data_IF_897167658335
#
_entry.id   IF_897167658335
#
_cell.length_a   1.000
_cell.length_b   1.000
_cell.length_c   1.000
_cell.angle_alpha   90.00
_cell.angle_beta   90.00
_cell.angle_gamma   90.00
#
_symmetry.space_group_name_H-M   'P 1'
#
loop_
_entity.id
_entity.type
_entity.pdbx_description
1 polymer ?
#
# COMPACT_ATOMS: atom_id res chain seq x y z
N UNK A 1 72.29 33.98 124.42
CA UNK A 1 71.29 34.52 125.05
C UNK A 1 70.30 34.36 123.99
N UNK A 2 68.65 34.09 124.32
CA UNK A 2 67.20 34.12 123.87
C UNK A 2 67.05 33.76 122.54
N UNK A 3 66.59 32.62 122.17
CA UNK A 3 65.16 32.47 122.43
C UNK A 3 64.14 33.71 121.73
N UNK A 4 63.43 33.03 120.09
CA UNK A 4 61.94 31.87 120.43
C UNK A 4 61.69 31.53 119.33
N UNK A 5 61.14 30.23 118.73
CA UNK A 5 59.61 29.84 118.58
C UNK A 5 59.38 30.55 117.18
N UNK A 6 58.66 29.25 116.75
CA UNK A 6 57.89 29.05 115.30
C UNK A 6 57.64 27.71 114.76
N UNK A 7 56.59 27.04 115.36
CA UNK A 7 56.38 26.02 114.62
C UNK A 7 55.24 25.77 113.71
N UNK A 8 55.73 25.06 112.81
CA UNK A 8 54.47 24.83 111.84
C UNK A 8 54.70 23.46 111.71
N UNK A 9 52.96 22.73 111.84
CA UNK A 9 52.86 21.73 111.68
C UNK A 9 52.86 20.96 110.86
N UNK A 10 53.30 20.11 110.08
CA UNK A 10 52.62 19.32 108.75
C UNK A 10 51.80 18.61 108.81
N UNK A 11 50.45 19.20 108.44
CA UNK A 11 49.38 18.56 108.14
C UNK A 11 49.01 17.51 106.85
N UNK A 12 49.01 16.22 107.08
CA UNK A 12 49.34 14.83 106.39
C UNK A 12 49.08 15.19 104.93
N UNK A 13 49.30 14.89 103.92
CA UNK A 13 48.95 15.20 102.53
C UNK A 13 47.32 14.33 102.45
N UNK A 14 46.21 14.86 102.19
CA UNK A 14 44.79 14.13 101.43
C UNK A 14 45.55 13.62 100.00
N UNK A 15 45.28 12.35 99.60
CA UNK A 15 45.55 12.05 98.28
C UNK A 15 43.91 12.51 97.75
N UNK A 16 44.13 13.01 97.05
CA UNK A 16 42.93 13.73 96.36
C UNK A 16 42.06 12.68 94.99
N UNK A 17 41.46 12.21 95.86
CA UNK A 17 40.94 10.31 94.81
C UNK A 17 39.92 10.97 94.45
N UNK A 18 39.08 12.26 94.25
CA UNK A 18 37.95 12.51 93.04
C UNK A 18 38.54 12.71 91.80
N UNK A 19 39.70 13.35 92.26
CA UNK A 19 40.78 14.18 90.98
C UNK A 19 40.60 12.79 89.74
N UNK A 20 41.33 11.49 90.40
CA UNK A 20 41.65 10.60 89.73
C UNK A 20 40.06 9.74 89.28
N UNK A 21 38.98 9.92 89.87
CA UNK A 21 38.27 9.49 89.07
C UNK A 21 37.48 10.66 88.27
N UNK A 22 38.01 11.88 88.16
CA UNK A 22 37.49 12.73 87.03
C UNK A 22 38.34 12.50 85.21
N UNK A 23 39.52 12.51 86.27
CA UNK A 23 40.08 12.06 84.85
C UNK A 23 40.08 10.91 84.23
N UNK A 24 39.58 9.64 84.95
CA UNK A 24 39.40 8.89 84.43
C UNK A 24 37.73 8.27 83.37
N UNK A 25 37.02 9.37 84.04
CA UNK A 25 35.50 9.78 83.62
C UNK A 25 35.78 10.23 82.07
N UNK A 26 37.16 11.53 82.27
CA UNK A 26 37.56 11.88 81.20
C UNK A 26 37.94 11.13 79.91
N UNK A 27 38.60 10.64 80.45
CA UNK A 27 39.19 9.16 79.61
C UNK A 27 38.48 8.42 78.83
N UNK A 28 37.54 8.07 79.69
CA UNK A 28 36.55 6.91 78.73
C UNK A 28 35.37 7.50 78.45
N UNK A 29 35.27 8.86 78.19
CA UNK A 29 34.63 10.00 77.35
C UNK A 29 35.51 10.22 76.46
N UNK A 30 36.63 10.38 76.32
CA UNK A 30 37.90 10.27 74.87
C UNK A 30 37.67 9.66 74.36
N UNK A 31 37.64 8.23 74.97
CA UNK A 31 38.06 6.83 74.32
C UNK A 31 36.59 6.46 73.78
N UNK A 32 35.55 7.19 74.18
CA UNK A 32 34.30 7.00 73.40
C UNK A 32 33.76 7.62 72.20
N UNK A 33 34.12 9.29 72.26
CA UNK A 33 34.36 9.83 71.44
C UNK A 33 34.70 9.49 70.26
N UNK A 34 35.99 8.34 70.64
CA UNK A 34 36.90 8.34 69.63
C UNK A 34 36.84 7.16 68.77
N UNK A 35 36.19 5.95 69.53
CA UNK A 35 35.08 5.12 68.99
C UNK A 35 34.12 5.58 68.31
N UNK A 36 33.63 5.84 68.44
CA UNK A 36 31.99 7.13 67.85
C UNK A 36 32.89 7.53 66.40
N UNK A 37 33.95 7.81 66.41
CA UNK A 37 34.18 8.91 65.11
C UNK A 37 34.96 7.56 64.37
N UNK A 38 35.96 6.35 64.99
CA UNK A 38 36.15 5.77 64.20
C UNK A 38 35.33 4.82 63.84
N UNK A 39 33.44 4.69 63.92
CA UNK A 39 32.83 3.74 63.81
C UNK A 39 32.07 4.34 62.81
N UNK A 40 31.99 5.88 62.73
CA UNK A 40 30.48 7.21 61.93
C UNK A 40 32.06 7.14 60.78
N UNK A 41 33.31 7.11 61.20
CA UNK A 41 33.90 7.14 59.68
C UNK A 41 34.16 6.18 59.09
N UNK A 42 34.17 4.61 59.56
CA UNK A 42 34.30 3.64 59.10
C UNK A 42 32.52 3.68 57.79
N UNK A 43 31.59 4.06 58.53
CA UNK A 43 30.56 4.22 57.73
C UNK A 43 30.31 4.89 56.96
N UNK A 44 30.64 6.15 56.97
CA UNK A 44 30.84 6.66 55.55
C UNK A 44 32.05 6.56 54.77
N UNK A 45 32.71 5.88 55.04
CA UNK A 45 33.63 4.88 54.03
C UNK A 45 32.84 3.90 53.10
N UNK A 46 31.76 2.57 54.03
CA UNK A 46 31.36 1.85 53.53
C UNK A 46 30.57 2.62 52.35
N UNK A 47 29.48 3.78 52.95
CA UNK A 47 28.54 4.17 52.32
C UNK A 47 29.36 5.05 51.03
N UNK A 48 30.77 5.70 51.11
CA UNK A 48 31.14 6.11 49.83
C UNK A 48 31.60 5.45 48.33
N UNK A 49 31.99 3.76 49.06
CA UNK A 49 32.33 2.46 48.12
C UNK A 49 30.93 2.38 47.53
N UNK A 50 30.07 2.24 48.13
CA UNK A 50 28.38 1.54 47.41
C UNK A 50 28.13 3.02 46.81
N UNK A 51 27.96 4.27 46.87
CA UNK A 51 28.35 5.54 46.18
C UNK A 51 29.20 5.70 44.95
N UNK A 52 30.10 4.70 45.20
CA UNK A 52 30.81 4.98 43.48
C UNK A 52 30.85 3.96 42.98
N UNK A 53 30.15 2.17 43.53
CA UNK A 53 29.46 1.32 42.53
C UNK A 53 28.11 1.76 41.83
N UNK A 54 27.43 2.05 42.48
CA UNK A 54 26.03 2.33 42.16
C UNK A 54 25.80 3.56 41.02
N UNK A 55 27.43 4.49 41.16
CA UNK A 55 27.87 6.10 40.19
C UNK A 55 28.40 4.64 38.88
N UNK A 56 29.09 3.96 38.75
CA UNK A 56 29.89 3.22 38.14
C UNK A 56 28.76 2.32 37.68
N UNK A 57 27.94 1.94 38.02
CA UNK A 57 26.58 1.17 37.26
C UNK A 57 25.64 1.91 36.48
N UNK A 58 24.77 3.03 37.20
CA UNK A 58 24.62 4.18 36.39
C UNK A 58 25.36 4.76 35.06
N UNK A 59 26.28 5.08 35.28
CA UNK A 59 27.18 5.04 33.94
C UNK A 59 27.32 3.98 32.71
N UNK A 60 27.50 2.75 33.04
CA UNK A 60 27.52 1.61 32.16
C UNK A 60 26.33 1.41 31.40
N UNK A 61 24.83 2.25 32.37
CA UNK A 61 23.72 2.15 31.62
C UNK A 61 23.50 3.58 30.62
N UNK A 62 24.11 4.41 30.79
CA UNK A 62 23.96 5.74 30.20
C UNK A 62 25.58 5.43 29.36
N UNK A 63 25.73 4.35 29.06
CA UNK A 63 26.83 4.34 27.90
C UNK A 63 26.99 5.36 26.99
N UNK A 64 27.11 6.72 26.44
CA UNK A 64 26.65 7.29 25.34
C UNK A 64 26.69 7.02 24.28
N UNK A 65 27.56 5.79 24.11
CA UNK A 65 27.83 5.30 22.79
C UNK A 65 26.77 4.17 22.37
N UNK A 66 25.56 3.84 23.41
CA UNK A 66 24.65 3.23 22.95
C UNK A 66 23.16 4.03 22.74
N UNK A 67 23.08 4.99 23.12
CA UNK A 67 22.45 5.94 22.83
C UNK A 67 22.79 6.73 21.72
N UNK A 68 23.93 6.87 21.14
CA UNK A 68 24.40 7.55 19.78
C UNK A 68 23.89 6.46 18.79
N UNK A 69 24.27 5.02 18.85
CA UNK A 69 23.48 3.89 17.93
C UNK A 69 22.41 3.75 18.04
N UNK A 70 21.86 3.98 18.82
CA UNK A 70 20.03 3.87 18.81
C UNK A 70 19.55 5.25 18.09
N UNK A 71 20.22 6.27 18.37
CA UNK A 71 19.70 7.53 18.02
C UNK A 71 19.95 7.74 16.24
N UNK A 72 21.36 6.81 15.79
CA UNK A 72 21.61 7.05 14.57
C UNK A 72 20.59 5.82 13.70
N UNK A 73 20.46 4.90 14.66
CA UNK A 73 19.42 3.83 14.24
C UNK A 73 18.10 4.43 13.69
N UNK A 74 17.44 5.02 14.74
CA UNK A 74 16.49 5.51 14.90
C UNK A 74 16.28 6.90 13.34
N UNK A 75 17.35 7.18 13.11
CA UNK A 75 17.61 8.35 12.21
C UNK A 75 17.04 7.69 10.84
N UNK A 76 17.80 6.64 10.96
CA UNK A 76 18.04 5.68 9.80
C UNK A 76 16.52 5.16 9.35
N UNK A 77 15.96 4.65 10.42
CA UNK A 77 14.64 4.15 10.34
C UNK A 77 14.03 4.80 9.52
N UNK A 78 14.18 5.90 9.91
CA UNK A 78 13.12 7.76 10.19
C UNK A 78 13.02 7.83 8.16
N UNK A 79 14.15 7.74 7.91
CA UNK A 79 14.49 8.47 6.78
C UNK A 79 14.03 7.25 5.80
N UNK A 80 14.25 5.87 6.03
CA UNK A 80 13.50 4.96 5.10
C UNK A 80 12.37 4.58 5.57
N UNK A 81 11.37 5.19 6.55
CA UNK A 81 9.86 5.15 6.40
C UNK A 81 9.75 7.03 5.00
N UNK A 82 10.24 7.83 5.34
CA UNK A 82 10.08 8.99 4.77
C UNK A 82 10.57 8.97 3.30
N UNK A 83 11.20 7.71 2.77
CA UNK A 83 11.24 7.12 1.55
C UNK A 83 10.62 6.31 1.03
N UNK A 84 9.77 5.05 1.85
CA UNK A 84 9.23 4.23 1.62
C UNK A 84 7.80 5.18 1.21
N UNK A 85 7.09 6.07 2.17
CA UNK A 85 5.86 7.07 1.90
C UNK A 85 5.88 7.96 0.76
N UNK A 86 7.27 8.48 0.39
CA UNK A 86 7.31 8.70 -1.03
C UNK A 86 7.45 8.03 -2.18
N UNK A 87 7.50 6.95 -1.75
CA UNK A 87 7.56 5.85 -3.18
C UNK A 87 6.20 5.34 -2.86
N UNK A 88 5.74 5.14 -2.17
CA UNK A 88 3.81 4.61 -2.11
C UNK A 88 3.04 6.00 -2.94
N UNK A 89 3.47 7.06 -1.77
CA UNK A 89 2.84 8.13 -3.23
C UNK A 89 2.75 8.40 -4.50
N UNK A 90 4.25 8.54 -4.76
CA UNK A 90 4.91 8.59 -6.20
C UNK A 90 3.77 7.13 -7.08
N UNK A 91 3.77 6.16 -6.35
CA UNK A 91 3.18 4.77 -7.35
C UNK A 91 1.70 5.01 -6.94
N UNK A 92 1.17 5.39 -6.17
CA UNK A 92 -0.64 5.64 -6.38
C UNK A 92 -0.64 6.83 -6.94
N UNK A 93 -0.20 7.93 -7.56
CA UNK A 93 -0.42 9.47 -7.83
C UNK A 93 -0.04 8.45 -9.38
N UNK A 94 1.05 7.94 -9.68
CA UNK A 94 1.05 7.46 -11.13
C UNK A 94 0.09 6.51 -11.69
N UNK A 95 -0.53 5.46 -10.50
CA UNK A 95 -1.92 4.48 -11.02
C UNK A 95 -3.05 5.46 -11.25
N UNK A 96 -2.96 6.27 -10.42
CA UNK A 96 -4.56 6.74 -10.50
C UNK A 96 -4.72 8.14 -11.67
N UNK A 97 -3.23 8.50 -12.31
CA UNK A 97 -3.19 9.40 -13.87
C UNK A 97 -3.47 8.11 -14.54
N UNK A 98 -3.17 7.31 -14.79
CA UNK A 98 -2.91 6.22 -15.31
C UNK A 98 -4.70 5.72 -15.90
N UNK A 99 -5.43 5.67 -14.52
CA UNK A 99 -6.63 5.42 -14.44
C UNK A 99 -7.47 6.47 -15.04
N UNK A 100 -7.07 7.51 -15.05
CA UNK A 100 -7.43 8.81 -15.37
C UNK A 100 -7.60 9.00 -17.08
N UNK A 101 -6.37 8.40 -17.48
CA UNK A 101 -6.38 8.23 -18.89
C UNK A 101 -6.74 7.28 -19.43
N UNK A 102 -8.65 6.80 -19.06
CA UNK A 102 -9.12 6.11 -19.53
C UNK A 102 -8.79 4.54 -19.16
N UNK A 103 -8.12 3.98 -17.71
CA UNK A 103 -7.47 3.20 -17.44
C UNK A 103 -6.39 2.36 -17.82
N UNK A 104 -6.02 2.83 -19.39
CA UNK A 104 -5.30 2.06 -20.16
C UNK A 104 -4.07 2.95 -20.30
N UNK A 105 -3.65 4.42 -20.20
CA UNK A 105 -3.09 5.07 -20.80
C UNK A 105 -2.52 5.07 -22.30
N UNK A 106 -3.40 4.46 -22.97
CA UNK A 106 -3.59 4.48 -24.32
C UNK A 106 -4.63 5.08 -25.19
N UNK A 107 -3.65 5.45 -26.65
CA UNK A 107 -5.59 5.96 -27.13
C UNK A 107 -6.18 5.02 -27.89
N UNK A 108 -7.55 4.89 -27.60
CA UNK A 108 -8.53 4.44 -28.26
C UNK A 108 -9.25 4.64 -29.51
N UNK A 109 -8.73 4.31 -30.64
CA UNK A 109 -9.02 4.65 -31.91
C UNK A 109 -10.18 4.42 -32.65
N UNK A 110 -11.02 3.34 -31.58
CA UNK A 110 -12.21 2.47 -32.27
C UNK A 110 -13.61 3.20 -31.53
N UNK A 111 -13.36 4.35 -30.55
CA UNK A 111 -13.64 5.12 -29.46
C UNK A 111 -14.88 5.95 -30.14
N UNK A 112 -16.25 5.98 -29.99
CA UNK A 112 -17.12 6.59 -30.97
C UNK A 112 -17.09 8.17 -30.96
N UNK A 113 -16.89 8.45 -29.94
CA UNK A 113 -16.57 9.97 -29.55
C UNK A 113 -15.42 10.86 -30.42
N UNK A 114 -14.73 9.90 -30.48
CA UNK A 114 -13.40 10.30 -31.65
C UNK A 114 -13.80 10.40 -33.09
N UNK A 115 -14.83 9.45 -33.17
CA UNK A 115 -15.37 9.09 -34.88
C UNK A 115 -14.85 8.13 -34.98
N UNK A 116 -14.74 6.89 -34.08
CA UNK A 116 -14.92 5.37 -34.29
C UNK A 116 -16.45 4.81 -34.79
N UNK A 117 -16.46 3.71 -35.83
CA UNK A 117 -18.06 3.65 -35.48
C UNK A 117 -18.00 2.25 -36.42
N UNK A 118 -19.11 1.44 -35.92
CA UNK A 118 -19.99 0.35 -37.08
C UNK A 118 -20.31 0.64 -37.95
N UNK A 119 -19.68 -0.29 -38.98
CA UNK A 119 -19.33 -0.25 -39.93
C UNK A 119 -20.54 -1.24 -40.59
N UNK A 120 -20.56 -2.33 -40.16
CA UNK A 120 -21.45 -3.62 -40.49
C UNK A 120 -21.35 -4.77 -39.40
N UNK A 121 -22.43 -5.46 -39.31
CA UNK A 121 -22.56 -6.63 -38.41
C UNK A 121 -21.57 -7.81 -39.02
N UNK A 122 -20.96 -8.73 -38.50
CA UNK A 122 -20.57 -9.60 -39.40
C UNK A 122 -22.07 -11.14 -39.34
N UNK A 123 -21.57 -11.99 -40.61
CA UNK A 123 -22.61 -12.76 -41.22
C UNK A 123 -23.20 -13.58 -39.36
N UNK A 124 -24.34 -14.00 -39.37
CA UNK A 124 -25.21 -14.74 -38.41
C UNK A 124 -25.29 -13.61 -36.72
N UNK A 125 -24.73 -12.48 -37.28
CA UNK A 125 -25.12 -11.77 -35.78
C UNK A 125 -26.60 -10.91 -35.52
N UNK A 126 -27.08 -11.14 -34.44
CA UNK A 126 -28.46 -11.00 -34.42
C UNK A 126 -27.96 -10.29 -32.90
N UNK A 127 -28.80 -8.78 -32.51
CA UNK A 127 -29.19 -8.07 -31.77
C UNK A 127 -30.10 -9.26 -30.90
N UNK A 128 -29.84 -9.11 -29.40
CA UNK A 128 -30.56 -9.05 -28.44
C UNK A 128 -31.17 -8.17 -28.07
N UNK A 129 -32.72 -8.22 -28.36
CA UNK A 129 -33.40 -7.16 -27.82
C UNK A 129 -34.64 -7.68 -26.77
N UNK A 130 -34.18 -7.79 -25.63
CA UNK A 130 -35.15 -8.24 -24.50
C UNK A 130 -36.37 -6.96 -24.29
N UNK A 131 -37.58 -7.02 -24.85
CA UNK A 131 -38.33 -6.15 -24.49
C UNK A 131 -39.19 -7.55 -22.99
N UNK A 132 -38.49 -7.76 -21.80
CA UNK A 132 -39.00 -8.30 -20.79
C UNK A 132 -39.31 -7.61 -19.70
N UNK A 133 -40.06 -6.48 -18.87
CA UNK A 133 -40.01 -6.49 -17.97
C UNK A 133 -40.93 -7.58 -16.99
N UNK A 134 -40.12 -8.75 -16.07
CA UNK A 134 -40.57 -9.01 -14.73
C UNK A 134 -40.34 -8.99 -13.74
N UNK A 135 -41.25 -8.23 -12.91
CA UNK A 135 -40.88 -7.38 -11.81
C UNK A 135 -40.33 -6.36 -11.56
N UNK A 136 -40.42 -5.88 -13.12
CA UNK A 136 -39.82 -4.23 -12.87
C UNK A 136 -38.84 -3.56 -12.70
N UNK A 137 -37.88 -5.06 -13.17
CA UNK A 137 -36.42 -4.52 -13.38
C UNK A 137 -35.58 -5.33 -14.63
N UNK A 138 -35.55 -4.12 -15.53
CA UNK A 138 -35.09 -4.36 -16.53
C UNK A 138 -33.57 -4.77 -16.55
N UNK A 139 -32.47 -6.14 -16.78
CA UNK A 139 -31.31 -6.15 -16.54
C UNK A 139 -30.42 -5.78 -18.10
N UNK A 140 -30.55 -5.81 -18.63
CA UNK A 140 -30.17 -5.39 -20.10
C UNK A 140 -31.32 -4.70 -20.60
N UNK A 141 -31.86 -3.88 -21.57
CA UNK A 141 -32.60 -3.28 -22.33
C UNK A 141 -32.14 -3.65 -23.93
N UNK A 142 -30.63 -4.04 -24.03
CA UNK A 142 -30.68 -4.96 -24.88
C UNK A 142 -30.67 -3.68 -26.71
N UNK A 143 -31.14 -2.60 -26.29
CA UNK A 143 -31.52 -1.48 -26.97
C UNK A 143 -30.53 -0.55 -27.65
N UNK A 144 -29.25 -0.28 -27.05
CA UNK A 144 -28.37 0.33 -27.16
C UNK A 144 -27.73 0.12 -28.92
N UNK A 145 -27.59 -1.37 -29.10
CA UNK A 145 -27.19 -1.42 -30.34
C UNK A 145 -25.45 -1.50 -30.68
N UNK A 146 -24.96 -2.26 -31.70
CA UNK A 146 -23.69 -2.70 -31.38
C UNK A 146 -22.91 -1.19 -31.44
N UNK A 147 -23.53 0.04 -31.63
CA UNK A 147 -22.51 1.14 -31.46
C UNK A 147 -21.86 1.66 -29.31
N UNK A 148 -22.77 0.92 -28.60
CA UNK A 148 -22.74 0.73 -27.23
C UNK A 148 -21.13 0.13 -26.95
N UNK A 149 -21.04 -0.68 -27.36
CA UNK A 149 -19.17 -1.00 -27.32
C UNK A 149 -18.14 -0.57 -27.59
N UNK A 150 -18.37 1.01 -28.75
CA UNK A 150 -17.23 1.61 -28.88
C UNK A 150 -17.38 3.11 -27.70
N UNK A 151 -18.59 2.84 -26.61
CA UNK A 151 -18.96 4.21 -25.77
C UNK A 151 -18.09 3.84 -24.58
N UNK A 152 -17.56 5.16 -24.11
CA UNK A 152 -17.01 4.51 -22.45
C UNK A 152 -18.32 4.58 -21.69
N UNK A 153 -19.45 4.60 -21.64
CA UNK A 153 -20.27 4.09 -20.41
C UNK A 153 -20.39 2.95 -20.32
N UNK A 154 -20.05 2.54 -18.96
CA UNK A 154 -19.90 1.48 -18.44
C UNK A 154 -20.86 0.90 -17.00
N UNK A 155 -22.32 1.57 -17.35
CA UNK A 155 -23.21 1.41 -15.88
C UNK A 155 -24.10 0.20 -16.84
N UNK A 156 -24.29 -0.63 -15.83
CA UNK A 156 -25.00 -1.67 -15.79
C UNK A 156 -26.28 -1.91 -16.71
N UNK A 157 -26.25 -2.25 -17.82
CA UNK A 157 -26.81 -2.72 -19.25
C UNK A 157 -26.43 -2.05 -20.00
N UNK A 158 -26.22 -1.17 -20.16
CA UNK A 158 -25.36 0.15 -21.25
C UNK A 158 -24.44 -0.90 -22.16
N UNK A 159 -24.65 -1.66 -22.36
CA UNK A 159 -24.07 -3.05 -23.35
C UNK A 159 -24.54 -2.87 -24.98
N UNK A 160 -23.55 -3.83 -25.60
CA UNK A 160 -24.05 -4.25 -27.09
C UNK A 160 -24.58 -6.01 -26.07
N UNK A 161 -25.77 -6.55 -26.64
CA UNK A 161 -25.86 -7.79 -26.69
C UNK A 161 -26.05 -7.93 -27.68
N UNK A 162 -25.76 -9.77 -28.24
CA UNK A 162 -26.18 -10.51 -29.43
C UNK A 162 -26.55 -11.70 -28.77
N UNK A 163 -27.41 -12.82 -29.54
CA UNK A 163 -28.03 -13.54 -29.40
C UNK A 163 -26.93 -14.52 -29.42
N UNK A 164 -27.58 -15.64 -28.31
CA UNK A 164 -26.31 -16.63 -28.27
C UNK A 164 -25.14 -16.26 -27.74
N UNK A 165 -23.97 -16.76 -28.22
CA UNK A 165 -22.73 -16.68 -28.10
C UNK A 165 -21.61 -16.18 -28.90
N UNK A 166 -22.32 -16.14 -30.35
CA UNK A 166 -21.76 -16.09 -31.10
C UNK A 166 -21.95 -14.96 -31.96
N UNK A 167 -21.07 -14.43 -32.76
CA UNK A 167 -21.36 -12.70 -33.30
C UNK A 167 -20.20 -11.91 -33.88
N UNK A 168 -20.50 -10.94 -34.20
CA UNK A 168 -19.31 -9.62 -34.06
C UNK A 168 -19.74 -8.40 -35.14
N UNK A 169 -18.90 -7.57 -35.54
CA UNK A 169 -19.04 -6.49 -35.83
C UNK A 169 -17.40 -5.98 -36.97
N UNK A 170 -17.51 -5.26 -38.19
CA UNK A 170 -16.49 -4.08 -38.23
C UNK A 170 -16.76 -3.29 -37.83
N UNK A 171 -15.65 -2.78 -37.08
CA UNK A 171 -15.37 -1.39 -36.39
C UNK A 171 -14.36 -0.32 -37.56
N UNK A 172 -15.09 0.30 -38.04
CA UNK A 172 -13.73 1.79 -38.57
C UNK A 172 -13.44 1.93 -37.51
N UNK A 173 -12.08 2.79 -37.79
CA UNK A 173 -11.15 3.14 -37.01
C UNK A 173 -11.09 5.14 -37.16
N UNK A 174 -10.71 5.78 -36.58
CA UNK A 174 -10.67 7.20 -36.53
C UNK A 174 -9.52 7.50 -37.99
N UNK A 175 -8.81 6.86 -38.36
CA UNK A 175 -8.02 6.33 -39.22
C UNK A 175 -7.00 5.39 -39.55
N UNK A 176 -6.08 5.09 -40.41
CA UNK A 176 -4.82 3.91 -40.34
C UNK A 176 -4.56 3.83 -39.40
N UNK A 177 -4.13 2.67 -38.49
CA UNK A 177 -3.74 2.44 -37.25
C UNK A 177 -2.33 0.69 -37.46
N UNK A 178 -1.66 1.18 -37.21
CA UNK A 178 -0.61 0.27 -37.12
C UNK A 178 -0.94 -0.17 -35.79
N UNK A 179 -1.80 -1.68 -35.60
CA UNK A 179 -2.40 -2.18 -34.40
C UNK A 179 -1.37 -2.84 -33.27
N UNK A 180 -1.33 -2.33 -32.26
CA UNK A 180 -0.20 -3.15 -31.12
C UNK A 180 -1.33 -3.88 -29.86
N UNK A 181 -2.19 -3.35 -30.06
CA UNK A 181 -2.73 -4.03 -28.92
C UNK A 181 -4.49 -3.85 -28.97
N UNK A 182 -5.74 -4.66 -28.45
CA UNK A 182 -6.52 -4.99 -28.08
C UNK A 182 -7.11 -4.95 -26.50
N UNK A 183 -8.06 -3.99 -26.49
CA UNK A 183 -8.81 -3.91 -24.95
C UNK A 183 -10.16 -4.34 -25.38
N UNK A 184 -10.84 -5.43 -24.30
CA UNK A 184 -12.01 -5.83 -23.83
C UNK A 184 -12.53 -5.30 -22.38
N UNK A 185 -13.09 -4.99 -21.99
CA UNK A 185 -13.95 -4.82 -20.95
C UNK A 185 -15.10 -5.19 -20.88
N UNK A 186 -15.60 -5.42 -19.67
CA UNK A 186 -16.92 -6.11 -19.02
C UNK A 186 -17.36 -5.12 -17.62
N UNK A 187 -19.10 -5.40 -17.39
CA UNK A 187 -18.56 -5.21 -15.76
C UNK A 187 -17.71 -5.95 -14.40
N UNK A 188 -17.75 -5.58 -13.14
CA UNK A 188 -17.71 -6.23 -11.65
C UNK A 188 -19.06 -6.87 -11.77
N UNK A 189 -18.80 -8.37 -10.96
CA UNK A 189 -19.48 -8.97 -10.38
C UNK A 189 -20.54 -7.84 -9.25
N UNK A 190 -19.34 -7.03 -8.81
CA UNK A 190 -20.19 -6.48 -8.02
C UNK A 190 -21.52 -5.22 -8.62
N UNK A 191 -21.03 -5.15 -9.80
CA UNK A 191 -21.71 -3.93 -10.55
C UNK A 191 -23.05 -4.23 -11.12
N UNK A 192 -23.11 -5.95 -10.95
CA UNK A 192 -24.16 -6.61 -12.05
C UNK A 192 -25.44 -6.81 -10.89
N UNK A 193 -26.90 -6.42 -10.70
CA UNK A 193 -27.76 -6.37 -9.93
C UNK A 193 -27.87 -7.18 -9.71
N UNK A 194 -27.50 -8.86 -10.48
CA UNK A 194 -28.04 -10.23 -10.53
C UNK A 194 -26.97 -10.94 -9.60
N UNK A 195 -25.73 -10.39 -9.86
CA UNK A 195 -24.69 -10.99 -9.44
C UNK A 195 -23.73 -11.94 -10.15
N UNK A 196 -24.43 -11.85 -11.31
CA UNK A 196 -24.22 -12.88 -12.37
C UNK A 196 -23.30 -12.17 -13.39
N UNK A 197 -22.57 -12.64 -14.03
CA UNK A 197 -21.85 -11.98 -14.99
C UNK A 197 -20.71 -12.95 -16.71
N UNK A 198 -21.64 -14.18 -16.69
CA UNK A 198 -21.83 -15.26 -17.59
C UNK A 198 -22.16 -15.33 -18.81
N UNK A 199 -22.87 -13.56 -19.41
CA UNK A 199 -22.88 -13.15 -20.26
C UNK A 199 -21.68 -12.30 -20.94
N UNK A 200 -20.23 -12.45 -20.58
CA UNK A 200 -19.24 -11.69 -20.95
C UNK A 200 -18.83 -12.56 -22.32
N UNK A 201 -17.61 -12.05 -23.44
CA UNK A 201 -17.94 -12.30 -24.09
C UNK A 201 -16.33 -13.32 -23.18
N UNK A 202 -16.14 -14.61 -23.99
CA UNK A 202 -14.83 -15.15 -23.33
C UNK A 202 -14.00 -15.59 -24.25
N UNK A 203 -14.11 -16.28 -25.43
CA UNK A 203 -13.32 -16.25 -27.10
C UNK A 203 -13.69 -15.78 -27.89
N UNK A 204 -12.67 -15.01 -28.33
CA UNK A 204 -12.96 -14.23 -29.42
C UNK A 204 -11.63 -13.64 -30.52
N UNK A 205 -12.18 -13.44 -31.65
CA UNK A 205 -10.73 -13.06 -32.80
C UNK A 205 -10.96 -11.94 -33.45
N UNK A 206 -10.11 -11.51 -33.78
CA UNK A 206 -10.02 -10.30 -34.75
C UNK A 206 -9.09 -10.27 -35.78
N UNK A 207 -9.81 -9.62 -37.18
CA UNK A 207 -9.00 -9.60 -38.41
C UNK A 207 -9.07 -7.54 -38.69
N UNK A 208 -7.78 -7.98 -39.44
CA UNK A 208 -7.51 -6.17 -40.02
C UNK A 208 -8.38 -6.77 -41.45
N UNK A 209 -8.64 -5.36 -42.06
CA UNK A 209 -9.73 -5.56 -43.39
C UNK A 209 -8.95 -4.28 -44.20
N UNK A 210 -9.14 -5.04 -45.47
CA UNK A 210 -8.70 -3.63 -46.64
C UNK A 210 -10.07 -2.83 -46.51
N UNK A 211 -9.99 -1.90 -47.91
CA UNK A 211 -11.17 -0.70 -47.38
C UNK A 211 -12.44 -1.22 -48.11
N UNK A 212 -12.62 -2.59 -49.04
CA UNK A 212 -13.74 -3.38 -49.59
C UNK A 212 -13.86 -3.83 -48.67
N UNK A 213 -13.50 -3.76 -47.04
CA UNK A 213 -14.03 -4.53 -46.16
C UNK A 213 -14.01 -6.62 -46.17
N UNK A 214 -13.19 -6.84 -47.05
CA UNK A 214 -12.69 -8.09 -47.16
C UNK A 214 -11.61 -7.98 -45.86
N UNK A 215 -11.28 -9.30 -45.27
CA UNK A 215 -10.20 -9.86 -44.12
C UNK A 215 -8.99 -9.94 -45.10
N UNK A 216 -7.76 -9.52 -44.18
CA UNK A 216 -6.82 -9.05 -44.92
C UNK A 216 -5.24 -10.12 -44.17
N UNK A 217 -5.74 -10.21 -43.03
CA UNK A 217 -4.71 -10.64 -42.07
C UNK A 217 -5.73 -10.57 -40.65
N UNK A 218 -5.07 -11.76 -40.29
CA UNK A 218 -5.79 -12.24 -38.75
C UNK A 218 -4.71 -11.92 -38.08
N UNK A 219 -5.40 -10.99 -37.42
CA UNK A 219 -4.23 -10.35 -36.05
C UNK A 219 -5.01 -11.27 -34.36
N UNK A 220 -5.15 -12.29 -34.40
CA UNK A 220 -5.32 -13.53 -33.46
C UNK A 220 -6.20 -13.41 -32.68
N UNK A 221 -6.44 -14.71 -31.69
CA UNK A 221 -7.31 -15.23 -31.07
C UNK A 221 -7.03 -15.11 -29.42
N UNK A 222 -8.04 -14.73 -28.94
CA UNK A 222 -7.80 -14.59 -27.31
C UNK A 222 -8.61 -14.61 -26.36
N UNK A 223 -8.81 -14.74 -25.26
CA UNK A 223 -9.50 -15.07 -24.01
C UNK A 223 -9.75 -14.31 -22.88
N UNK A 224 -11.04 -13.13 -22.83
CA UNK A 224 -11.23 -13.20 -21.67
C UNK A 224 -11.44 -13.93 -20.55
N UNK A 225 -11.08 -13.44 -19.85
CA UNK A 225 -11.03 -14.05 -18.01
C UNK A 225 -11.55 -13.03 -17.21
N UNK A 226 -13.11 -14.27 -16.61
CA UNK A 226 -13.94 -13.27 -15.92
C UNK A 226 -13.64 -13.63 -14.58
N UNK A 227 -12.25 -14.35 -14.04
CA UNK A 227 -11.43 -14.15 -13.11
C UNK A 227 -10.15 -12.96 -12.43
N UNK A 228 -10.06 -12.37 -14.11
CA UNK A 228 -9.19 -11.35 -14.39
C UNK A 228 -9.09 -9.97 -14.13
N UNK A 229 -8.62 -8.88 -14.36
CA UNK A 229 -8.98 -7.68 -14.45
C UNK A 229 -10.06 -7.53 -15.24
N UNK A 230 -11.02 -6.39 -15.02
CA UNK A 230 -12.19 -5.89 -15.64
C UNK A 230 -12.09 -5.33 -17.31
N UNK A 231 -10.68 -4.48 -17.53
CA UNK A 231 -10.18 -4.40 -18.58
C UNK A 231 -9.45 -4.97 -18.69
N UNK A 232 -9.33 -6.03 -20.03
CA UNK A 232 -8.36 -6.98 -20.47
C UNK A 232 -7.65 -6.43 -21.94
N UNK A 233 -6.28 -6.16 -21.57
CA UNK A 233 -5.64 -5.67 -22.50
C UNK A 233 -4.55 -7.34 -23.41
N UNK A 234 -4.88 -6.98 -25.05
CA UNK A 234 -4.11 -8.39 -25.45
C UNK A 234 -3.01 -7.46 -26.50
N UNK A 235 -2.16 -7.90 -26.34
CA UNK A 235 -1.02 -7.70 -27.10
C UNK A 235 -1.02 -7.83 -28.32
N UNK A 236 -0.89 -7.09 -29.51
CA UNK A 236 -0.68 -7.75 -31.18
C UNK A 236 0.60 -6.93 -31.92
N UNK A 237 0.87 -7.46 -32.87
CA UNK A 237 2.21 -6.89 -33.79
C UNK A 237 1.10 -6.90 -35.07
N UNK A 238 0.67 -6.07 -35.68
CA UNK A 238 0.15 -6.27 -37.32
C UNK A 238 1.23 -5.83 -38.44
N UNK A 239 0.85 -6.82 -38.95
CA UNK A 239 1.72 -6.43 -40.21
C UNK A 239 1.54 -4.99 -41.21
N UNK A 240 0.21 -4.96 -41.27
CA UNK A 240 -0.22 -3.63 -42.44
C UNK A 240 -1.26 -2.72 -41.13
N UNK A 241 -1.07 -1.47 -41.88
CA UNK A 241 -1.97 -0.82 -41.24
C UNK A 241 -3.73 -0.66 -41.94
N UNK A 242 -4.80 -0.79 -40.05
CA UNK A 242 -5.83 -1.08 -40.67
C UNK A 242 -6.71 0.50 -40.14
N UNK A 243 -7.66 1.09 -41.41
CA UNK A 243 -8.91 1.37 -40.71
C UNK A 243 -9.79 0.69 -40.55
N UNK A 244 -10.03 -0.45 -40.23
CA UNK A 244 -11.53 -1.24 -40.50
C UNK A 244 -10.71 -2.54 -39.61
N UNK A 245 -11.44 -2.79 -38.48
CA UNK A 245 -11.07 -4.41 -38.05
C UNK A 245 -12.79 -5.19 -38.47
N UNK A 246 -12.38 -6.33 -37.91
CA UNK A 246 -13.45 -7.31 -37.67
C UNK A 246 -12.89 -7.57 -36.01
N UNK A 247 -14.16 -7.51 -35.03
CA UNK A 247 -14.10 -8.17 -33.99
C UNK A 247 -15.42 -8.96 -33.93
N UNK A 248 -14.91 -10.14 -33.74
CA UNK A 248 -15.82 -11.59 -33.62
C UNK A 248 -15.39 -12.46 -32.60
N UNK A 249 -16.83 -12.74 -31.62
CA UNK A 249 -17.17 -13.25 -30.37
C UNK A 249 -17.31 -14.70 -30.88
N UNK A 250 -16.22 -16.33 -30.05
CA UNK A 250 -16.82 -17.28 -30.35
C UNK A 250 -17.60 -17.75 -29.57
N UNK A 251 -17.06 -17.26 -28.24
CA UNK A 251 -18.20 -18.28 -26.79
C UNK A 251 -18.35 -16.99 -25.65
N UNK A 252 -18.98 -17.03 -25.08
CA UNK A 252 -19.47 -16.68 -23.43
C UNK A 252 -18.92 -17.35 -22.51
N UNK A 253 -18.96 -16.70 -21.38
CA UNK A 253 -18.86 -17.36 -20.17
C UNK A 253 -20.16 -18.43 -19.36
N UNK A 254 -20.88 -19.13 -21.22
CA UNK A 254 -21.66 -20.24 -20.48
C UNK A 254 -23.13 -19.77 -20.38
N UNK A 255 -23.35 -18.28 -20.99
CA UNK A 255 -24.83 -17.32 -20.19
C UNK A 255 -25.48 -17.93 -21.83
N UNK A 256 -26.78 -19.03 -21.25
CA UNK A 256 -27.52 -19.37 -22.16
C UNK A 256 -28.23 -19.39 -23.26
N UNK A 257 -28.63 -17.33 -23.21
CA UNK A 257 -29.50 -16.54 -24.13
C UNK A 257 -28.52 -15.22 -25.19
N UNK A 258 -27.85 -15.25 -24.40
CA UNK A 258 -27.28 -13.99 -25.36
C UNK A 258 -25.56 -13.52 -24.45
N UNK A 259 -24.62 -12.76 -25.27
CA UNK A 259 -23.94 -12.25 -24.86
C UNK A 259 -23.69 -11.08 -24.77
N UNK A 260 -23.22 -9.85 -23.83
CA UNK A 260 -23.49 -8.57 -23.65
C UNK A 260 -21.88 -7.87 -23.61
N UNK A 261 -21.29 -7.31 -24.73
CA UNK A 261 -19.97 -6.35 -25.08
C UNK A 261 -20.54 -5.17 -24.32
N UNK A 262 -19.63 -4.26 -23.47
CA UNK A 262 -19.48 -3.62 -22.52
C UNK A 262 -18.66 -2.56 -23.50
N UNK A 263 -17.24 -3.13 -23.40
CA UNK A 263 -16.10 -1.86 -24.59
C UNK A 263 -15.33 -3.24 -25.15
N UNK A 264 -15.18 -2.44 -26.63
CA UNK A 264 -13.92 -2.99 -27.52
C UNK A 264 -13.09 -1.40 -27.80
N UNK A 265 -12.17 -1.72 -27.37
CA UNK A 265 -10.66 -0.53 -28.17
C UNK A 265 -9.79 -1.17 -28.42
N UNK A 266 -9.24 -0.19 -29.34
CA UNK A 266 -8.14 -0.37 -30.19
C UNK A 266 -7.27 0.29 -30.12
N UNK A 267 -5.88 -0.15 -29.88
CA UNK A 267 -4.26 0.26 -29.63
C UNK A 267 -3.24 0.44 -31.05
N UNK A 268 -2.28 1.67 -30.36
CA UNK A 268 -1.69 1.46 -32.23
C UNK A 268 -1.44 3.05 -32.34
N UNK A 269 -0.05 2.64 -33.48
CA UNK A 269 0.00 3.98 -33.93
C UNK A 269 -0.62 4.48 -34.62
N UNK A 270 -1.34 5.80 -35.20
CA UNK A 270 -1.72 6.36 -36.30
C UNK A 270 -0.93 6.52 -36.94
N UNK A 271 -1.12 6.28 -38.37
CA UNK A 271 -0.48 6.65 -39.75
C UNK A 271 -0.93 7.85 -40.35
N UNK A 272 -0.42 9.07 -40.24
CA UNK A 272 -1.24 10.23 -40.76
C UNK A 272 -0.66 10.05 -42.07
#
# INVERSE_FOLDING_TARGET
MFNSRGSCSTSRARTNTWLKYVVGLCLLVSLYIIIFLIHNGQQIRNLSEEVAVLKHEINNIFDENRIYAIENTLNSVKRQQEYLERNIKSFITEELETFSADKTGQVDYALEASGGKIVKLSPDTHNFNLATTVFGITLCEGSHGPRAMLQADMSPGHCWAIKGSYGGAVVKLIGKVHITAFTVEHISRHMSPTNEVTSAPRDFEVWGLKDDLEREEYLGRFSYELNGQLFQTFPVDSSNNYEYVEFIILTNHYHPVFTCIYRFRVHGILKV
#
